data_IF_546795722880
#
_entry.id   IF_546795722880
#
_cell.length_a   1.000
_cell.length_b   1.000
_cell.length_c   1.000
_cell.angle_alpha   90.00
_cell.angle_beta   90.00
_cell.angle_gamma   90.00
#
_symmetry.space_group_name_H-M   'P 1'
#
loop_
_entity.id
_entity.type
_entity.pdbx_description
1 polymer ?
#
# COMPACT_ATOMS: atom_id res chain seq x y z
N UNK A 1 91.31 46.49 -23.74
CA UNK A 1 90.88 47.58 -24.02
C UNK A 1 91.74 48.15 -25.81
N UNK A 2 91.06 48.12 -26.95
CA UNK A 2 90.85 48.67 -27.78
C UNK A 2 89.67 48.05 -28.68
N UNK A 3 88.94 49.81 -29.23
CA UNK A 3 87.41 49.90 -29.88
C UNK A 3 88.06 49.50 -31.60
N UNK A 4 87.27 48.91 -32.40
CA UNK A 4 86.76 49.94 -33.38
C UNK A 4 85.75 48.97 -34.31
N UNK A 5 84.96 49.81 -34.74
CA UNK A 5 83.73 49.88 -35.42
C UNK A 5 84.34 49.95 -36.75
N UNK A 6 83.48 48.34 -37.68
CA UNK A 6 84.04 48.91 -39.15
C UNK A 6 82.12 48.98 -39.81
N UNK A 7 81.81 49.72 -41.06
CA UNK A 7 80.37 49.86 -41.16
C UNK A 7 80.35 49.15 -42.45
N UNK A 8 78.89 49.19 -42.95
CA UNK A 8 78.39 49.10 -44.11
C UNK A 8 78.25 47.69 -44.85
N UNK A 9 76.76 47.36 -45.78
CA UNK A 9 75.79 48.37 -46.01
C UNK A 9 75.25 47.81 -47.07
N UNK A 10 73.39 47.39 -45.98
CA UNK A 10 72.79 46.67 -47.06
C UNK A 10 72.45 46.45 -48.43
N UNK A 11 72.52 45.57 -49.20
CA UNK A 11 72.02 45.48 -50.25
C UNK A 11 70.73 44.31 -50.14
N UNK A 12 69.36 45.34 -50.57
CA UNK A 12 68.07 44.25 -50.91
C UNK A 12 67.89 43.83 -51.58
N UNK A 13 68.07 41.56 -51.43
CA UNK A 13 67.24 40.90 -51.97
C UNK A 13 65.41 40.80 -51.74
N UNK A 14 65.27 40.87 -52.96
CA UNK A 14 63.07 40.94 -53.18
C UNK A 14 63.05 39.34 -52.82
N UNK A 15 62.72 38.95 -52.13
CA UNK A 15 62.27 37.85 -51.90
C UNK A 15 60.52 37.65 -51.72
N UNK A 16 59.63 37.25 -52.72
CA UNK A 16 58.30 37.23 -52.70
C UNK A 16 58.20 36.20 -51.82
N UNK A 17 57.18 36.47 -50.55
CA UNK A 17 56.54 35.38 -49.72
C UNK A 17 55.58 35.75 -49.85
N UNK A 18 54.95 34.52 -50.48
CA UNK A 18 52.98 34.51 -50.77
C UNK A 18 52.28 33.92 -49.27
N UNK A 19 51.61 34.99 -48.02
CA UNK A 19 51.38 34.26 -47.15
C UNK A 19 50.20 33.15 -47.33
N UNK A 20 50.72 32.12 -46.69
CA UNK A 20 49.50 30.61 -46.47
C UNK A 20 47.64 31.23 -45.93
N UNK A 21 47.05 31.03 -46.32
CA UNK A 21 45.92 31.16 -45.82
C UNK A 21 45.57 31.22 -43.99
N UNK A 22 45.60 31.61 -42.92
CA UNK A 22 45.69 31.48 -42.01
C UNK A 22 44.07 30.65 -41.66
N UNK A 23 44.70 29.00 -41.43
CA UNK A 23 43.35 28.69 -40.71
C UNK A 23 42.70 29.36 -39.61
N UNK A 24 41.06 29.75 -39.82
CA UNK A 24 40.85 30.17 -38.61
C UNK A 24 39.58 28.91 -37.94
N UNK A 25 40.46 28.19 -36.88
CA UNK A 25 39.72 27.30 -36.49
C UNK A 25 38.66 27.87 -35.88
N UNK A 26 37.56 27.19 -36.74
CA UNK A 26 36.10 27.50 -36.36
C UNK A 26 35.98 26.90 -34.80
N UNK A 27 35.47 27.89 -33.54
CA UNK A 27 35.34 27.68 -32.17
C UNK A 27 33.40 26.77 -32.45
N UNK A 28 33.73 25.77 -31.87
CA UNK A 28 32.36 24.66 -32.10
C UNK A 28 31.71 25.45 -30.61
N UNK A 29 30.90 26.33 -31.01
CA UNK A 29 29.57 26.08 -30.04
C UNK A 29 29.36 25.17 -29.31
N UNK A 30 29.42 24.87 -28.52
CA UNK A 30 28.63 23.47 -27.83
C UNK A 30 27.37 24.11 -27.60
N UNK A 31 26.18 23.48 -28.14
CA UNK A 31 25.23 23.48 -27.89
C UNK A 31 24.59 24.14 -26.58
N UNK A 32 23.60 25.05 -26.01
CA UNK A 32 23.48 24.71 -24.07
C UNK A 32 23.13 23.36 -24.08
N UNK A 33 23.36 22.47 -23.05
CA UNK A 33 22.87 21.17 -22.24
C UNK A 33 22.16 21.91 -21.64
N UNK A 34 20.31 21.45 -21.57
CA UNK A 34 19.76 21.67 -20.39
C UNK A 34 19.81 20.69 -19.67
N UNK A 35 20.09 20.29 -18.60
CA UNK A 35 19.94 19.87 -17.30
C UNK A 35 18.59 19.72 -16.62
N UNK A 36 17.68 18.82 -16.91
CA UNK A 36 16.16 18.78 -16.48
C UNK A 36 16.54 17.93 -15.18
N UNK A 37 16.30 18.19 -14.21
CA UNK A 37 15.86 17.15 -12.90
C UNK A 37 15.34 16.39 -13.11
N UNK A 38 15.44 15.63 -13.22
CA UNK A 38 14.63 13.85 -13.25
C UNK A 38 14.43 14.14 -12.02
N UNK A 39 12.65 14.13 -11.41
CA UNK A 39 12.43 14.17 -10.24
C UNK A 39 11.48 12.94 -10.62
N UNK A 40 12.24 11.64 -9.84
CA UNK A 40 11.39 10.29 -9.76
C UNK A 40 10.76 10.37 -8.57
N UNK A 41 9.42 10.98 -8.59
CA UNK A 41 8.96 10.41 -7.45
C UNK A 41 8.50 8.72 -7.40
N UNK A 42 9.46 8.11 -6.66
CA UNK A 42 9.04 6.66 -6.71
C UNK A 42 7.59 6.59 -5.38
N UNK A 43 6.50 7.38 -5.57
CA UNK A 43 5.43 7.28 -4.92
C UNK A 43 5.49 5.66 -4.77
N UNK A 44 5.74 4.95 -3.78
CA UNK A 44 5.11 3.49 -3.31
C UNK A 44 3.73 3.29 -3.78
N UNK A 45 3.16 4.05 -3.85
CA UNK A 45 2.03 4.36 -3.68
C UNK A 45 1.45 4.72 -5.87
N UNK A 46 0.55 4.16 -6.53
CA UNK A 46 0.41 4.38 -7.69
C UNK A 46 -0.55 5.50 -7.53
N UNK A 47 -1.30 6.07 -8.55
CA UNK A 47 -2.47 6.91 -8.69
C UNK A 47 -3.90 6.14 -8.04
N UNK A 48 -4.43 6.48 -8.00
CA UNK A 48 -5.91 6.95 -7.29
C UNK A 48 -6.61 5.38 -8.57
N UNK A 49 -7.55 5.22 -7.30
CA UNK A 49 -8.56 4.01 -8.16
C UNK A 49 -9.51 4.38 -9.12
N UNK A 50 -9.44 5.53 -9.30
CA UNK A 50 -10.66 6.01 -10.19
C UNK A 50 -12.15 5.97 -9.89
N UNK A 51 -12.22 5.31 -7.92
CA UNK A 51 -13.64 5.22 -7.82
C UNK A 51 -14.15 6.40 -7.14
N UNK A 52 -15.65 6.58 -6.62
CA UNK A 52 -16.08 7.68 -5.53
C UNK A 52 -16.45 6.50 -4.56
N UNK A 53 -16.63 7.35 -3.10
CA UNK A 53 -16.53 6.86 -2.17
C UNK A 53 -18.03 7.55 -1.04
N UNK A 54 -18.46 7.08 -0.65
CA UNK A 54 -19.98 7.58 0.42
C UNK A 54 -19.63 6.99 2.18
N UNK A 55 -20.34 7.86 2.59
CA UNK A 55 -20.19 7.58 4.48
C UNK A 55 -21.46 7.48 4.69
N UNK A 56 -22.06 6.35 5.04
CA UNK A 56 -23.69 6.15 5.85
C UNK A 56 -23.05 6.61 6.99
N UNK A 57 -24.31 6.17 7.78
CA UNK A 57 -24.42 6.01 9.48
C UNK A 57 -24.07 4.89 10.03
N UNK A 58 -22.96 5.35 11.23
CA UNK A 58 -22.69 4.25 12.05
C UNK A 58 -23.62 3.70 12.96
N UNK A 59 -24.18 2.48 13.26
CA UNK A 59 -24.55 2.25 14.39
C UNK A 59 -24.22 1.91 16.08
N UNK A 60 -24.83 2.64 17.01
CA UNK A 60 -24.03 2.94 18.43
C UNK A 60 -23.94 1.65 18.85
N UNK A 61 -22.89 1.57 20.04
CA UNK A 61 -22.07 2.88 20.61
C UNK A 61 -20.54 2.84 19.23
N UNK A 62 -20.57 4.24 19.49
CA UNK A 62 -18.79 4.51 18.79
C UNK A 62 -17.79 3.20 19.02
N UNK A 63 -17.30 3.49 18.86
CA UNK A 63 -15.92 3.15 19.55
C UNK A 63 -15.19 3.91 20.36
N UNK A 64 -14.55 3.07 21.85
CA UNK A 64 -14.69 3.41 22.64
C UNK A 64 -13.34 4.08 23.28
N UNK A 65 -12.37 4.69 22.37
CA UNK A 65 -11.18 5.41 22.14
C UNK A 65 -10.86 5.95 20.63
N UNK A 66 -10.06 6.41 20.07
CA UNK A 66 -9.41 6.66 19.03
C UNK A 66 -9.36 5.74 18.34
N UNK A 67 -9.56 5.47 17.06
CA UNK A 67 -9.39 4.58 15.96
C UNK A 67 -7.77 4.13 16.37
N UNK A 68 -7.05 5.15 15.81
CA UNK A 68 -5.59 5.21 15.44
C UNK A 68 -4.81 4.51 16.91
N UNK A 69 -5.59 4.74 18.22
CA UNK A 69 -5.19 3.85 19.56
C UNK A 69 -5.86 2.95 20.12
N UNK A 70 -6.73 2.03 18.97
CA UNK A 70 -7.40 1.05 19.29
C UNK A 70 -6.95 0.06 18.73
N UNK A 71 -6.61 -1.70 19.31
CA UNK A 71 -5.83 -2.58 19.11
C UNK A 71 -6.26 -3.23 17.97
N UNK A 72 -7.84 -3.19 18.45
CA UNK A 72 -8.79 -3.83 17.53
C UNK A 72 -8.98 -3.35 16.19
N UNK A 73 -9.42 -2.11 16.33
CA UNK A 73 -9.18 -1.35 14.58
C UNK A 73 -7.75 -0.90 13.91
N UNK A 74 -6.86 -1.37 14.56
CA UNK A 74 -5.26 -0.38 14.22
C UNK A 74 -4.15 -1.84 14.44
N UNK A 75 -4.27 -2.61 13.17
CA UNK A 75 -3.33 -3.92 13.78
C UNK A 75 -2.30 -3.66 13.91
N UNK A 76 -1.61 -2.21 13.51
CA UNK A 76 -0.43 -2.36 13.93
C UNK A 76 0.21 -1.92 14.79
N UNK A 77 -0.98 -1.83 16.02
CA UNK A 77 -0.87 -1.74 17.24
C UNK A 77 0.10 -3.40 18.31
N UNK A 78 -0.83 -4.01 17.75
CA UNK A 78 -0.84 -5.43 17.92
C UNK A 78 0.65 -6.04 17.14
N UNK A 79 0.70 -5.78 15.93
CA UNK A 79 1.67 -6.37 15.00
C UNK A 79 1.36 -8.25 14.96
N UNK A 80 2.49 -8.51 14.40
CA UNK A 80 2.85 -9.50 14.06
C UNK A 80 4.07 -10.29 14.08
N UNK A 81 4.42 -11.42 14.51
CA UNK A 81 5.75 -11.94 13.93
C UNK A 81 6.12 -13.52 13.33
N UNK A 82 6.61 -13.77 12.03
CA UNK A 82 6.77 -14.92 11.51
C UNK A 82 6.27 -16.28 12.32
N UNK A 83 5.80 -17.03 11.31
CA UNK A 83 5.38 -18.24 12.17
C UNK A 83 5.66 -19.42 10.89
N UNK A 84 5.75 -20.35 11.20
CA UNK A 84 5.60 -21.63 10.02
C UNK A 84 4.37 -22.44 9.57
N UNK A 85 4.50 -23.56 8.43
CA UNK A 85 3.10 -23.90 7.94
C UNK A 85 2.88 -24.08 6.80
N UNK A 86 1.99 -24.71 5.68
CA UNK A 86 1.82 -25.03 4.79
C UNK A 86 1.44 -23.47 4.24
N UNK A 87 2.06 -23.07 2.83
CA UNK A 87 2.05 -21.86 2.12
C UNK A 87 0.86 -22.36 1.13
N UNK A 88 -0.09 -22.49 1.21
CA UNK A 88 -1.66 -22.78 0.93
C UNK A 88 -3.07 -22.66 1.75
N UNK A 89 -3.84 -22.90 1.12
CA UNK A 89 -5.10 -23.51 1.52
C UNK A 89 -4.78 -25.23 2.42
N UNK A 90 -5.36 -24.22 3.77
CA UNK A 90 -5.92 -25.69 4.89
C UNK A 90 -7.15 -25.78 4.60
N UNK A 91 -7.52 -27.02 5.10
CA UNK A 91 -8.69 -27.96 5.36
C UNK A 91 -8.92 -27.69 7.17
N UNK A 92 -9.43 -27.05 7.49
CA UNK A 92 -10.39 -27.13 8.88
C UNK A 92 -11.58 -28.05 8.82
N UNK A 93 -12.07 -28.66 9.66
CA UNK A 93 -13.39 -29.09 10.34
C UNK A 93 -14.45 -28.23 11.06
N UNK A 94 -15.50 -28.35 10.88
CA UNK A 94 -16.65 -28.08 11.74
C UNK A 94 -17.54 -26.71 10.55
N UNK A 95 -18.45 -26.02 11.21
CA UNK A 95 -19.74 -25.50 10.52
C UNK A 95 -18.55 -24.70 9.63
N UNK A 96 -19.46 -23.31 8.51
CA UNK A 96 -19.27 -22.22 7.70
C UNK A 96 -20.22 -21.55 7.38
N UNK A 97 -19.44 -20.32 7.44
CA UNK A 97 -20.88 -19.10 7.17
C UNK A 97 -21.19 -18.89 5.63
N UNK A 98 -22.10 -19.51 5.39
CA UNK A 98 -22.01 -19.33 3.70
C UNK A 98 -22.48 -18.05 2.99
N UNK A 99 -21.87 -16.51 4.63
CA UNK A 99 -21.65 -15.23 4.08
C UNK A 99 -20.84 -14.94 4.18
N UNK A 100 -19.49 -15.75 4.74
CA UNK A 100 -18.54 -15.36 4.89
C UNK A 100 -18.00 -15.05 3.29
N UNK A 101 -17.09 -13.31 4.03
CA UNK A 101 -16.27 -12.98 2.73
C UNK A 101 -15.11 -13.67 2.15
N UNK A 102 -15.31 -14.19 0.31
CA UNK A 102 -14.28 -14.91 -0.27
C UNK A 102 -12.50 -14.15 -0.26
N UNK A 103 -11.98 -14.33 -0.32
CA UNK A 103 -10.81 -13.60 -0.23
C UNK A 103 -10.01 -13.77 -1.82
N UNK A 104 -10.57 -14.62 -2.66
CA UNK A 104 -10.31 -14.63 -4.07
C UNK A 104 -10.81 -13.13 -4.58
N UNK A 105 -11.57 -12.83 -4.06
CA UNK A 105 -12.57 -11.05 -4.16
C UNK A 105 -11.43 -9.72 -3.99
N UNK A 106 -10.44 -10.19 -3.34
CA UNK A 106 -8.94 -9.10 -3.18
C UNK A 106 -8.94 -9.11 -4.80
N UNK A 107 -8.45 -10.08 -5.90
CA UNK A 107 -7.68 -9.81 -6.58
C UNK A 107 -8.91 -9.45 -8.11
N UNK A 108 -8.21 -9.13 -9.12
CA UNK A 108 -9.39 -8.25 -10.26
C UNK A 108 -9.83 -9.63 -10.95
N UNK A 109 -9.25 -10.77 -11.11
CA UNK A 109 -8.84 -11.85 -11.81
C UNK A 109 -9.38 -12.90 -10.87
N UNK A 110 -10.00 -12.78 -9.77
CA UNK A 110 -10.33 -13.73 -8.76
C UNK A 110 -9.45 -14.99 -8.65
N UNK A 111 -8.11 -14.61 -8.56
CA UNK A 111 -7.43 -16.12 -8.13
C UNK A 111 -7.59 -16.55 -7.01
N UNK A 112 -6.92 -17.85 -6.96
CA UNK A 112 -6.68 -17.88 -5.37
C UNK A 112 -5.27 -17.17 -5.02
N UNK A 113 -5.05 -16.09 -3.82
CA UNK A 113 -3.81 -16.01 -4.04
C UNK A 113 -2.82 -16.72 -3.42
N UNK A 114 -1.41 -16.63 -3.89
CA UNK A 114 -0.40 -17.16 -3.38
C UNK A 114 -0.10 -17.05 -1.98
N UNK A 115 0.14 -18.15 -1.37
CA UNK A 115 1.13 -17.63 -0.01
C UNK A 115 2.37 -17.46 -0.17
N UNK A 116 2.40 -16.78 0.11
CA UNK A 116 4.28 -15.97 0.38
C UNK A 116 5.02 -15.74 2.03
N UNK A 117 3.92 -15.40 3.13
CA UNK A 117 4.62 -15.67 4.28
C UNK A 117 3.35 -15.84 5.10
N UNK A 118 3.90 -16.59 6.55
CA UNK A 118 2.78 -16.49 7.20
C UNK A 118 3.41 -15.89 8.41
N UNK A 119 2.39 -15.18 9.33
CA UNK A 119 2.91 -14.30 10.63
C UNK A 119 0.84 -14.92 11.75
N UNK A 120 1.80 -14.97 12.97
CA UNK A 120 1.07 -14.31 14.08
C UNK A 120 0.96 -13.55 14.85
N UNK A 121 -0.54 -12.69 14.75
CA UNK A 121 -0.81 -11.33 15.52
C UNK A 121 -0.57 -11.30 17.00
N UNK A 122 0.22 -10.50 17.39
CA UNK A 122 0.52 -10.44 18.83
C UNK A 122 -1.57 -10.34 19.93
N UNK A 123 -1.80 -11.02 21.23
CA UNK A 123 -2.52 -10.65 21.63
C UNK A 123 -2.46 -9.33 22.44
N UNK A 124 -3.86 -8.86 22.68
CA UNK A 124 -3.73 -7.26 23.28
C UNK A 124 -4.32 -7.39 24.80
N UNK A 125 -3.48 -6.98 25.74
CA UNK A 125 -3.69 -6.83 27.23
C UNK A 125 -4.60 -5.67 27.43
N UNK A 126 -5.76 -5.75 27.55
CA UNK A 126 -6.31 -4.45 27.60
C UNK A 126 -6.75 -3.91 29.03
N UNK A 127 -6.16 -4.55 30.10
CA UNK A 127 -5.98 -4.44 31.71
C UNK A 127 -4.77 -3.15 31.21
N UNK A 128 -3.80 -3.30 30.92
CA UNK A 128 -2.56 -1.96 30.71
C UNK A 128 -2.49 -1.46 29.14
N UNK A 129 -3.61 -1.61 28.07
CA UNK A 129 -3.56 -1.54 27.31
C UNK A 129 -2.39 -1.36 26.32
N UNK A 130 -1.79 -2.46 26.27
CA UNK A 130 -0.85 -2.84 25.90
C UNK A 130 -0.55 -4.49 24.89
N UNK A 131 0.66 -4.75 24.18
CA UNK A 131 0.78 -5.70 23.64
C UNK A 131 1.42 -7.38 24.57
N UNK A 132 0.56 -8.09 24.10
CA UNK A 132 0.78 -9.57 24.69
C UNK A 132 1.60 -10.11 24.25
N UNK A 133 1.27 -11.76 24.97
CA UNK A 133 1.95 -12.84 23.87
C UNK A 133 1.32 -13.28 22.45
N UNK A 134 2.19 -13.55 21.28
CA UNK A 134 1.52 -14.46 20.36
C UNK A 134 0.44 -15.34 20.43
N UNK A 135 -0.42 -14.73 19.63
CA UNK A 135 -1.71 -15.72 19.84
C UNK A 135 -1.43 -17.20 19.46
N UNK A 136 -1.95 -18.37 20.47
CA UNK A 136 -1.59 -19.20 20.28
C UNK A 136 -2.51 -20.19 19.76
N UNK A 137 -3.64 -19.75 18.98
CA UNK A 137 -4.55 -20.17 17.44
C UNK A 137 -5.42 -19.29 17.41
N UNK A 138 -5.43 -19.36 16.07
CA UNK A 138 -4.64 -20.76 15.36
C UNK A 138 -3.48 -20.44 15.22
N UNK A 139 -2.79 -21.62 14.26
CA UNK A 139 -1.15 -21.33 14.27
C UNK A 139 -0.62 -20.13 13.38
N UNK A 140 -1.75 -19.75 12.42
CA UNK A 140 -1.80 -18.55 11.66
C UNK A 140 -2.86 -17.69 11.73
N UNK A 141 -2.62 -16.12 11.99
CA UNK A 141 -3.23 -15.48 11.94
C UNK A 141 -3.24 -14.32 11.14
N UNK A 142 -2.37 -13.99 10.83
CA UNK A 142 -2.31 -13.09 8.93
C UNK A 142 -1.11 -14.00 8.10
N UNK A 143 -1.52 -13.83 6.90
CA UNK A 143 -0.89 -14.56 5.46
C UNK A 143 -0.75 -13.04 4.54
N UNK A 144 0.68 -13.61 4.11
CA UNK A 144 0.88 -12.29 3.00
C UNK A 144 0.22 -13.43 1.84
N UNK A 145 -0.25 -12.60 0.85
CA UNK A 145 -0.34 -12.89 -0.63
C UNK A 145 0.04 -12.52 -1.62
N UNK A 146 0.66 -12.89 -2.23
CA UNK A 146 1.57 -12.61 -3.37
C UNK A 146 0.62 -11.51 -5.02
N UNK A 147 1.04 -10.13 -4.72
CA UNK A 147 0.71 -9.35 -5.87
C UNK A 147 1.80 -8.83 -6.58
N UNK A 148 1.21 -8.05 -7.77
CA UNK A 148 1.97 -6.90 -8.31
C UNK A 148 1.96 -5.85 -8.02
N UNK A 149 3.20 -5.10 -7.78
CA UNK A 149 2.92 -3.65 -6.78
C UNK A 149 1.68 -2.58 -7.58
N UNK A 150 1.28 -1.87 -7.50
CA UNK A 150 0.00 -1.67 -8.21
C UNK A 150 -1.24 -1.98 -8.52
N UNK A 151 -0.83 -3.66 -8.51
CA UNK A 151 -2.48 -4.64 -8.61
C UNK A 151 -3.29 -3.71 -7.95
N UNK A 152 -4.77 -3.80 -8.48
CA UNK A 152 -5.75 -3.39 -7.77
C UNK A 152 -6.33 -4.10 -6.64
N UNK A 153 -7.12 -3.65 -5.38
CA UNK A 153 -7.31 -4.15 -4.58
C UNK A 153 -9.10 -4.04 -4.13
N UNK A 154 -9.66 -5.44 -3.99
CA UNK A 154 -11.03 -5.17 -4.10
C UNK A 154 -12.02 -5.38 -2.88
N UNK A 155 -12.62 -4.82 -2.64
CA UNK A 155 -13.67 -5.43 -1.30
C UNK A 155 -13.89 -6.90 -1.84
N UNK A 156 -13.94 -7.86 -1.09
CA UNK A 156 -13.88 -9.78 -1.10
C UNK A 156 -15.43 -9.15 -0.85
N UNK A 157 -16.33 -9.89 -2.04
CA UNK A 157 -17.97 -10.16 -1.63
C UNK A 157 -18.25 -11.02 -0.72
N UNK A 158 -19.37 -10.84 0.34
CA UNK A 158 -19.38 -11.65 1.23
C UNK A 158 -20.97 -11.35 0.76
N UNK A 159 -21.95 -12.02 0.65
CA UNK A 159 -23.59 -12.06 0.29
C UNK A 159 -24.20 -11.05 1.72
N UNK A 160 -23.51 -10.64 2.49
CA UNK A 160 -24.02 -9.49 3.55
C UNK A 160 -24.47 -8.29 2.62
N UNK A 161 -25.44 -7.42 3.27
CA UNK A 161 -25.71 -5.77 3.26
C UNK A 161 -25.51 -5.15 4.68
N UNK A 162 -25.17 -4.29 4.29
CA UNK A 162 -25.10 -2.30 5.51
C UNK A 162 -25.97 -1.73 5.37
N UNK A 163 -26.57 -2.06 3.58
CA UNK A 163 -27.90 -0.84 3.65
C UNK A 163 -27.05 -0.07 2.36
N UNK A 164 -28.07 0.33 1.33
CA UNK A 164 -27.94 1.36 0.22
C UNK A 164 -26.95 0.73 -0.36
N UNK A 165 -26.79 -0.97 -0.97
CA UNK A 165 -25.93 -1.56 -1.67
C UNK A 165 -24.32 -1.37 -1.08
N UNK A 166 -23.96 -1.14 0.22
CA UNK A 166 -22.56 -1.31 0.61
C UNK A 166 -22.89 -3.07 1.16
N UNK A 167 -21.77 -3.01 1.71
CA UNK A 167 -21.27 -4.45 2.39
C UNK A 167 -20.09 -4.22 3.49
N UNK A 168 -19.14 -3.18 3.21
CA UNK A 168 -18.23 -3.03 4.17
C UNK A 168 -18.17 -1.52 4.78
N UNK A 169 -17.57 -1.52 6.40
CA UNK A 169 -17.15 -0.15 6.62
C UNK A 169 -16.02 0.26 6.81
N UNK A 170 -15.93 1.21 6.61
CA UNK A 170 -14.18 1.08 6.89
C UNK A 170 -14.33 1.25 8.57
N UNK A 171 -13.43 0.62 9.32
CA UNK A 171 -13.12 1.29 10.97
C UNK A 171 -11.93 1.55 11.03
N UNK A 172 -10.90 1.97 10.12
CA UNK A 172 -9.65 2.71 10.02
C UNK A 172 -8.95 2.55 8.70
N UNK A 173 -8.07 3.66 8.46
CA UNK A 173 -7.62 3.66 7.45
C UNK A 173 -6.06 4.88 7.16
N UNK A 174 -5.14 4.38 7.08
CA UNK A 174 -3.75 4.93 7.13
C UNK A 174 -3.64 4.68 5.59
N UNK A 175 -2.61 5.44 5.16
CA UNK A 175 -1.68 5.56 3.35
C UNK A 175 -1.56 3.65 3.40
N UNK A 176 -1.19 3.53 4.40
CA UNK A 176 -0.54 1.75 3.97
C UNK A 176 -1.64 0.49 4.30
N UNK A 177 -2.78 0.98 5.01
CA UNK A 177 -3.45 -0.27 5.83
C UNK A 177 -4.94 0.33 5.85
N UNK A 178 -5.79 -1.06 6.07
CA UNK A 178 -7.17 -0.44 6.49
C UNK A 178 -7.92 -1.80 7.10
N UNK A 179 -8.95 -1.34 7.32
CA UNK A 179 -9.48 -2.52 8.27
C UNK A 179 -11.21 -1.94 8.15
N UNK A 180 -12.29 -3.09 7.44
CA UNK A 180 -13.06 -3.48 6.60
C UNK A 180 -13.61 -3.84 7.78
N UNK A 181 -14.99 -3.40 7.90
CA UNK A 181 -15.89 -4.30 8.26
C UNK A 181 -16.95 -4.95 8.17
N UNK A 182 -17.59 -5.53 8.03
CA UNK A 182 -18.79 -6.54 7.33
C UNK A 182 -20.04 -6.38 8.06
N UNK A 183 -20.59 -4.99 9.13
CA UNK A 183 -21.28 -4.74 9.77
C UNK A 183 -21.90 -3.05 9.93
N UNK A 184 -22.29 -2.43 10.31
CA UNK A 184 -22.35 -1.36 10.79
C UNK A 184 -21.89 -1.13 12.24
N UNK A 185 -21.21 -1.58 12.98
CA UNK A 185 -21.12 -1.34 14.09
C UNK A 185 -19.53 -1.22 14.35
N UNK A 186 -18.83 0.09 14.89
CA UNK A 186 -17.54 0.49 15.30
C UNK A 186 -16.94 -0.49 15.82
N UNK A 187 -16.89 -1.37 15.98
CA UNK A 187 -15.89 -2.25 16.82
C UNK A 187 -15.81 -3.44 15.91
N UNK A 188 -15.09 -4.70 16.45
CA UNK A 188 -14.95 -6.15 15.72
C UNK A 188 -15.69 -7.05 16.98
N UNK A 189 -16.92 -6.68 17.64
CA UNK A 189 -17.09 -7.81 18.61
C UNK A 189 -18.30 -8.70 17.71
N UNK A 190 -18.97 -8.93 16.56
CA UNK A 190 -19.95 -9.10 15.97
C UNK A 190 -19.35 -9.28 14.57
N UNK A 191 -19.72 -10.11 13.62
CA UNK A 191 -19.15 -10.06 12.36
C UNK A 191 -17.89 -10.32 11.72
N UNK A 192 -17.84 -10.50 10.59
CA UNK A 192 -16.44 -10.27 10.00
C UNK A 192 -15.14 -9.26 10.18
N UNK A 193 -14.47 -9.24 10.35
CA UNK A 193 -13.51 -8.06 10.15
C UNK A 193 -11.89 -8.38 9.14
N UNK A 194 -11.80 -7.59 8.14
CA UNK A 194 -11.06 -8.11 7.31
C UNK A 194 -9.73 -6.69 8.11
N UNK A 195 -8.17 -6.94 8.20
CA UNK A 195 -7.32 -5.91 8.28
C UNK A 195 -6.43 -6.09 7.17
N UNK A 196 -6.26 -5.12 6.14
CA UNK A 196 -5.21 -5.41 5.22
C UNK A 196 -3.83 -4.30 5.30
N UNK A 197 -2.55 -4.78 5.14
CA UNK A 197 -1.36 -4.28 5.12
C UNK A 197 -0.92 -4.36 4.02
N UNK A 198 0.21 -3.37 3.69
CA UNK A 198 1.04 -3.25 2.84
C UNK A 198 0.73 -2.46 1.34
N UNK A 199 -0.52 -2.06 1.47
CA UNK A 199 -1.54 -1.14 0.50
C UNK A 199 -1.06 0.01 0.27
N UNK A 200 -2.25 0.48 -0.91
CA UNK A 200 -2.09 2.10 -0.66
C UNK A 200 -3.57 2.49 -1.02
N UNK A 201 -4.25 3.15 0.37
CA UNK A 201 -5.36 3.25 0.24
C UNK A 201 -5.72 4.17 -0.46
N UNK A 202 -7.12 4.19 -1.47
CA UNK A 202 -7.14 5.33 -2.25
C UNK A 202 -7.25 6.42 -1.73
N UNK A 203 -6.80 7.60 -2.07
CA UNK A 203 -6.85 9.24 -1.59
C UNK A 203 -8.04 9.60 -1.02
N UNK A 204 -8.75 9.59 -2.15
CA UNK A 204 -10.04 9.90 -1.97
C UNK A 204 -10.86 9.46 -0.71
N UNK A 205 -10.87 7.92 -0.51
CA UNK A 205 -11.18 7.16 0.68
C UNK A 205 -10.54 7.40 1.75
N UNK A 206 -9.18 7.92 1.77
CA UNK A 206 -8.44 7.88 3.14
C UNK A 206 -9.04 9.73 3.48
N UNK A 207 -9.64 10.22 2.71
CA UNK A 207 -9.51 11.81 3.21
C UNK A 207 -11.05 11.46 3.54
N UNK A 208 -11.70 11.31 3.12
CA UNK A 208 -13.52 10.79 3.75
C UNK A 208 -13.01 10.25 4.99
N UNK A 209 -12.31 9.37 5.23
CA UNK A 209 -12.37 8.35 6.42
C UNK A 209 -11.73 9.19 7.95
N UNK A 210 -10.64 10.03 7.04
CA UNK A 210 -9.99 11.00 8.12
C UNK A 210 -11.24 12.63 8.43
N UNK A 211 -11.38 12.57 7.18
CA UNK A 211 -12.79 14.14 7.55
C UNK A 211 -14.06 13.45 8.66
N UNK A 212 -14.41 11.95 8.58
CA UNK A 212 -15.67 11.07 8.90
C UNK A 212 -14.76 10.94 10.74
N UNK A 213 -13.22 10.25 10.80
CA UNK A 213 -13.14 10.28 12.06
C UNK A 213 -12.91 11.52 13.16
N UNK A 214 -12.65 12.06 12.54
CA UNK A 214 -12.35 14.06 13.06
C UNK A 214 -13.65 14.81 13.25
N UNK A 215 -15.38 14.30 12.61
CA UNK A 215 -16.54 14.69 12.93
C UNK A 215 -16.86 13.90 13.88
N UNK A 216 -16.30 12.51 14.28
CA UNK A 216 -16.64 11.88 15.92
C UNK A 216 -17.32 10.72 15.68
N UNK A 217 -17.20 10.29 14.23
CA UNK A 217 -17.21 8.83 13.68
C UNK A 217 -18.99 8.57 13.50
N UNK A 218 -19.70 9.20 13.83
CA UNK A 218 -21.45 8.99 13.36
C UNK A 218 -21.61 8.36 11.82
N UNK A 219 -20.81 8.62 11.11
CA UNK A 219 -20.77 8.00 9.75
C UNK A 219 -19.27 7.51 9.67
N UNK A 220 -19.34 6.59 8.63
CA UNK A 220 -18.04 6.39 7.76
C UNK A 220 -18.33 6.05 6.76
N UNK A 221 -17.08 5.76 6.04
CA UNK A 221 -16.69 5.07 4.63
C UNK A 221 -17.82 4.05 4.50
N UNK A 222 -18.66 3.69 3.46
CA UNK A 222 -19.03 2.30 3.67
C UNK A 222 -18.57 2.18 1.87
N UNK A 223 -18.40 0.64 1.56
CA UNK A 223 -17.87 0.31 0.09
C UNK A 223 -18.90 -0.51 -0.16
N UNK A 224 -18.73 -1.10 -2.06
CA UNK A 224 -19.59 -1.96 -2.35
C UNK A 224 -19.02 -2.89 -2.65
N UNK A 225 -19.51 -4.48 -2.72
CA UNK A 225 -19.06 -6.02 -2.93
C UNK A 225 -17.88 -5.09 -4.30
N UNK A 226 -16.83 -5.78 -4.24
CA UNK A 226 -16.43 -5.82 -5.69
C UNK A 226 -16.06 -4.15 -6.19
N UNK A 227 -15.60 -3.01 -5.10
CA UNK A 227 -15.20 -2.20 -5.16
C UNK A 227 -13.90 -2.18 -4.59
N UNK A 228 -12.90 -1.30 -6.04
CA UNK A 228 -11.59 -0.95 -5.36
C UNK A 228 -11.18 0.04 -4.31
N UNK A 229 -10.61 -0.41 -3.46
CA UNK A 229 -10.01 0.90 -2.40
C UNK A 229 -9.03 1.37 -2.25
N UNK A 230 -8.05 0.34 -2.94
CA UNK A 230 -6.97 0.33 -2.80
C UNK A 230 -5.87 -0.54 -4.36
N UNK A 231 -4.37 0.08 -4.45
CA UNK A 231 -3.65 -1.04 -4.38
C UNK A 231 -2.79 -1.19 -3.85
N UNK A 232 -1.77 -2.48 -4.40
CA UNK A 232 -1.00 -3.31 -3.69
C UNK A 232 0.41 -2.48 -3.71
N UNK A 233 0.88 -2.01 -2.50
CA UNK A 233 2.20 -1.24 -2.46
C UNK A 233 3.44 -2.13 -3.02
N UNK A 234 3.97 -3.38 -2.73
CA UNK A 234 4.37 -4.37 -2.89
C UNK A 234 4.05 -5.52 -3.68
N UNK A 235 4.82 -6.62 -3.56
CA UNK A 235 5.23 -7.78 -4.50
C UNK A 235 4.28 -8.71 -3.53
N UNK A 236 3.71 -8.26 -1.92
CA UNK A 236 2.75 -9.41 -1.74
C UNK A 236 1.96 -7.98 -0.31
N UNK A 237 0.62 -8.71 0.01
CA UNK A 237 -0.29 -7.78 0.53
C UNK A 237 -0.59 -8.66 2.11
N UNK A 238 -0.68 -8.15 3.07
CA UNK A 238 -1.09 -8.83 3.87
C UNK A 238 -2.17 -8.76 4.77
N UNK A 239 -3.41 -10.08 4.83
CA UNK A 239 -4.21 -10.19 5.52
C UNK A 239 -4.55 -11.03 6.45
N UNK A 240 -5.21 -10.01 7.46
CA UNK A 240 -5.53 -10.86 8.66
C UNK A 240 -7.33 -10.61 8.68
N UNK A 241 -8.24 -11.83 9.13
CA UNK A 241 -9.71 -11.96 9.66
C UNK A 241 -9.94 -12.18 10.57
N UNK A 242 -11.09 -11.25 11.48
CA UNK A 242 -11.39 -11.84 12.78
C UNK A 242 -12.74 -12.36 12.03
N UNK A 243 -13.21 -13.26 13.08
CA UNK A 243 -14.82 -13.32 13.31
C UNK A 243 -15.05 -12.96 14.39
N UNK A 244 -16.23 -11.97 15.06
CA UNK A 244 -16.54 -12.03 16.26
C UNK A 244 -15.62 -11.64 17.58
N UNK A 245 -14.52 -10.74 16.82
CA UNK A 245 -13.33 -10.67 17.73
C UNK A 245 -12.31 -11.57 17.82
N UNK A 246 -12.82 -12.60 17.16
CA UNK A 246 -11.30 -13.88 17.17
C UNK A 246 -11.00 -13.97 15.66
N UNK A 247 -9.44 -13.61 16.12
CA UNK A 247 -8.58 -13.77 14.84
C UNK A 247 -8.47 -15.37 13.90
N UNK A 248 -8.66 -15.44 13.23
CA UNK A 248 -8.80 -16.67 12.30
C UNK A 248 -7.83 -16.64 11.52
N UNK A 249 -7.62 -18.55 10.82
CA UNK A 249 -6.34 -18.74 9.62
C UNK A 249 -7.03 -18.34 8.52
N UNK A 250 -6.12 -17.18 7.61
CA UNK A 250 -6.50 -17.31 6.76
C UNK A 250 -6.35 -17.72 5.31
N UNK A 251 -5.82 -19.11 5.66
CA UNK A 251 -5.89 -20.28 4.85
C UNK A 251 -6.74 -20.76 4.60
N UNK A 252 -7.73 -21.00 5.41
CA UNK A 252 -9.14 -21.53 5.70
C UNK A 252 -9.89 -21.61 3.80
N UNK A 253 -9.46 -22.97 3.53
CA UNK A 253 -10.12 -23.02 2.52
C UNK A 253 -12.13 -23.32 2.37
N UNK A 254 -12.31 -23.75 3.48
CA UNK A 254 -13.68 -23.71 3.45
C UNK A 254 -14.63 -22.55 3.73
N UNK A 255 -13.89 -21.93 4.37
CA UNK A 255 -14.86 -20.11 5.03
C UNK A 255 -14.13 -19.04 3.86
N UNK A 256 -12.95 -19.15 3.44
CA UNK A 256 -12.66 -17.77 2.84
C UNK A 256 -12.57 -18.04 1.08
N UNK A 257 -12.31 -19.43 0.90
CA UNK A 257 -11.59 -19.70 -0.73
C UNK A 257 -12.82 -20.85 -1.28
N UNK A 258 -13.93 -20.69 -1.25
CA UNK A 258 -15.04 -21.66 -1.40
C UNK A 258 -14.67 -21.92 -3.14
N UNK A 259 -14.88 -22.99 -3.66
CA UNK A 259 -14.66 -23.69 -4.92
C UNK A 259 -13.33 -23.36 -5.36
N UNK A 260 -12.01 -23.15 -4.28
CA UNK A 260 -10.74 -23.07 -4.71
C UNK A 260 -10.09 -24.63 -4.04
#
# INVERSE_FOLDING_TARGET
MRVTRRRAALAVFLLLIIPSPGSIRAQEVLPPQLFLPLITTSTRCPADTGESYAAITVEPPPTDRPAAEHADLNLALRSYAPTSGALGLVDYGGATDPLAPQLYGLFSDQRTGEFTSLHRVYDWNWACNCRGDLLAYPPVTLAELATVPGELIRVPDSGYTIGSGYEVLVLYATPERITLKYTRNDNVVHGFTLHLEDICVDPELLTLYETMDAAGRSRLPALRPGQPFARAASTAIGVAIRDSGTFMDPRSRKDWWRGR
#
